data_IF_083084105029
#
_entry.id   IF_083084105029
#
_cell.length_a   1.000
_cell.length_b   1.000
_cell.length_c   1.000
_cell.angle_alpha   90.00
_cell.angle_beta   90.00
_cell.angle_gamma   90.00
#
_symmetry.space_group_name_H-M   'P 1'
#
loop_
_entity.id
_entity.type
_entity.pdbx_description
1 polymer ?
#
# COMPACT_ATOMS: atom_id res chain seq x y z
N UNK A 1 -8.26 0.84 9.79
CA UNK A 1 -9.10 1.13 8.25
C UNK A 1 -9.01 -0.78 8.17
N UNK A 2 -10.13 -1.20 8.04
CA UNK A 2 -10.04 -2.87 7.59
C UNK A 2 -9.45 -3.49 6.43
N UNK A 3 -8.58 -4.42 6.16
CA UNK A 3 -7.84 -4.81 4.78
C UNK A 3 -9.19 -5.30 3.75
N UNK A 4 -10.49 -5.53 4.62
CA UNK A 4 -11.53 -6.22 3.18
C UNK A 4 -11.89 -4.88 2.48
N UNK A 5 -11.40 -3.71 2.53
CA UNK A 5 -11.44 -2.01 1.92
C UNK A 5 -10.45 -1.87 0.83
N UNK A 6 -9.09 -2.60 1.45
CA UNK A 6 -8.20 -2.38 0.17
C UNK A 6 -7.17 -3.28 -0.30
N UNK A 7 -7.42 -4.31 0.15
CA UNK A 7 -6.74 -5.80 -0.63
C UNK A 7 -7.24 -6.50 -2.08
N UNK A 8 -6.95 -6.28 -2.96
CA UNK A 8 -6.86 -6.73 -3.83
C UNK A 8 -8.21 -7.86 -4.21
N UNK A 9 -9.06 -7.98 -4.80
CA UNK A 9 -10.13 -9.03 -4.33
C UNK A 9 -9.45 -10.32 -5.00
N UNK A 10 -9.57 -11.54 -4.74
CA UNK A 10 -9.39 -12.67 -5.68
C UNK A 10 -9.92 -12.96 -7.27
N UNK A 11 -8.95 -12.99 -7.92
CA UNK A 11 -9.97 -13.03 -9.21
C UNK A 11 -8.60 -14.08 -9.91
N UNK A 12 -7.61 -14.46 -8.97
CA UNK A 12 -6.67 -15.71 -9.28
C UNK A 12 -6.07 -16.36 -8.31
N UNK A 13 -6.64 -17.77 -8.50
CA UNK A 13 -5.31 -18.66 -7.97
C UNK A 13 -5.20 -19.65 -8.77
N UNK A 14 -4.26 -20.66 -8.04
CA UNK A 14 -3.83 -21.89 -8.71
C UNK A 14 -3.42 -23.19 -8.05
N UNK A 15 -4.11 -24.46 -9.10
CA UNK A 15 -3.80 -25.59 -8.06
C UNK A 15 -2.38 -25.93 -7.54
N UNK A 16 -2.33 -26.77 -6.64
CA UNK A 16 -0.89 -27.27 -6.62
C UNK A 16 -0.55 -28.49 -7.76
N UNK A 17 -1.46 -28.78 -8.05
CA UNK A 17 -1.08 -29.80 -9.86
C UNK A 17 -0.61 -29.16 -10.90
N UNK A 18 -0.99 -27.68 -10.75
CA UNK A 18 -0.87 -26.82 -11.97
C UNK A 18 0.32 -26.84 -11.94
N UNK A 19 1.08 -26.11 -13.69
CA UNK A 19 2.55 -26.55 -13.89
C UNK A 19 2.88 -25.07 -13.68
N UNK A 20 4.17 -24.97 -12.66
CA UNK A 20 5.10 -23.83 -12.28
C UNK A 20 5.10 -22.51 -13.40
N UNK A 21 5.74 -23.31 -14.92
CA UNK A 21 5.18 -22.49 -15.66
C UNK A 21 3.97 -21.55 -16.05
N UNK A 22 2.84 -22.24 -16.06
CA UNK A 22 1.50 -21.67 -15.77
C UNK A 22 1.26 -20.83 -15.29
N UNK A 23 2.03 -20.90 -13.38
CA UNK A 23 1.67 -20.05 -12.14
C UNK A 23 2.73 -18.40 -12.62
N UNK A 24 3.77 -19.20 -13.53
CA UNK A 24 4.61 -17.48 -13.84
C UNK A 24 3.87 -16.70 -14.85
N UNK A 25 3.06 -17.44 -15.82
CA UNK A 25 2.11 -16.52 -16.78
C UNK A 25 1.46 -16.02 -16.12
N UNK A 26 0.70 -16.88 -15.05
CA UNK A 26 -0.50 -15.88 -14.73
C UNK A 26 0.02 -14.84 -14.01
N UNK A 27 1.28 -15.12 -13.17
CA UNK A 27 2.26 -13.39 -12.32
C UNK A 27 2.27 -12.56 -13.27
N UNK A 28 2.79 -13.05 -14.34
CA UNK A 28 3.33 -11.83 -15.42
C UNK A 28 2.03 -10.97 -16.36
N UNK A 29 1.34 -11.90 -16.91
CA UNK A 29 0.11 -11.15 -17.36
C UNK A 29 -0.64 -10.45 -16.46
N UNK A 30 -0.76 -10.86 -15.55
CA UNK A 30 -1.58 -10.19 -14.20
C UNK A 30 -0.93 -9.24 -13.28
N UNK A 31 0.29 -8.78 -13.47
CA UNK A 31 1.20 -8.00 -12.70
C UNK A 31 1.05 -8.62 -11.24
N UNK A 32 1.13 -9.79 -10.98
CA UNK A 32 0.68 -10.05 -9.32
C UNK A 32 2.40 -10.20 -8.90
N UNK A 33 2.21 -9.88 -7.59
CA UNK A 33 3.49 -10.50 -6.68
C UNK A 33 3.52 -11.65 -5.95
N UNK A 34 2.13 -12.48 -6.00
CA UNK A 34 1.82 -13.98 -5.18
C UNK A 34 0.31 -14.45 -5.91
N UNK A 35 0.42 -15.66 -5.93
CA UNK A 35 -0.52 -16.11 -6.13
C UNK A 35 -1.19 -17.33 -5.11
N UNK A 36 -2.05 -17.13 -4.39
CA UNK A 36 -2.53 -18.47 -3.72
C UNK A 36 -2.61 -19.36 -4.27
N UNK A 37 -2.12 -20.33 -3.66
CA UNK A 37 -2.25 -22.28 -4.74
C UNK A 37 -3.62 -22.60 -3.35
N UNK A 38 -4.74 -22.96 -4.14
CA UNK A 38 -5.84 -23.59 -3.52
C UNK A 38 -6.56 -24.82 -4.46
N UNK A 39 -6.53 -25.83 -3.12
CA UNK A 39 -7.21 -27.05 -4.00
C UNK A 39 -8.58 -27.48 -2.98
N UNK A 40 -9.20 -27.73 -3.58
CA UNK A 40 -10.52 -28.41 -2.92
C UNK A 40 -11.19 -27.08 -2.44
N UNK A 41 -11.20 -25.98 -2.60
CA UNK A 41 -11.71 -24.65 -1.77
C UNK A 41 -10.57 -24.43 -0.82
N UNK A 42 -9.88 -24.93 -0.66
CA UNK A 42 -8.69 -24.61 0.58
C UNK A 42 -7.35 -24.30 0.40
N UNK A 43 -7.01 -22.50 0.91
CA UNK A 43 -5.85 -22.51 0.77
C UNK A 43 -4.19 -23.53 0.96
N UNK A 44 -3.90 -24.20 0.49
CA UNK A 44 -2.42 -25.02 0.70
C UNK A 44 -1.18 -24.57 0.35
N UNK A 45 -0.89 -22.94 0.04
CA UNK A 45 0.17 -22.41 -0.23
C UNK A 45 0.54 -21.45 -0.64
N UNK A 46 1.11 -20.73 -1.36
CA UNK A 46 1.54 -19.54 -2.11
C UNK A 46 2.92 -19.73 -2.84
N UNK A 47 2.97 -18.88 -3.83
CA UNK A 47 3.98 -19.03 -4.90
C UNK A 47 4.46 -17.68 -4.88
N UNK A 48 5.55 -17.30 -4.85
CA UNK A 48 5.70 -15.59 -5.60
C UNK A 48 6.58 -15.39 -6.59
N UNK A 49 6.37 -14.53 -7.24
CA UNK A 49 6.56 -13.87 -8.40
C UNK A 49 8.46 -14.56 -8.29
N UNK A 50 9.18 -13.97 -7.46
CA UNK A 50 10.49 -14.12 -7.43
C UNK A 50 11.02 -15.56 -7.24
N UNK A 51 9.89 -16.39 -6.59
CA UNK A 51 10.56 -17.65 -6.40
C UNK A 51 10.36 -18.60 -7.82
N UNK A 52 9.42 -17.94 -8.36
CA UNK A 52 9.49 -18.70 -10.20
C UNK A 52 9.93 -17.90 -10.83
N UNK A 53 10.57 -16.91 -10.57
CA UNK A 53 11.55 -16.31 -11.64
C UNK A 53 13.05 -16.98 -11.13
N UNK A 54 13.50 -16.89 -10.28
CA UNK A 54 14.52 -17.64 -10.01
C UNK A 54 14.87 -19.00 -10.42
N UNK A 55 13.52 -19.88 -10.08
CA UNK A 55 13.54 -21.70 -10.66
C UNK A 55 13.56 -21.23 -12.04
N UNK A 56 13.06 -20.20 -12.86
CA UNK A 56 13.29 -19.99 -14.24
C UNK A 56 14.82 -19.70 -14.74
N UNK A 57 15.00 -18.82 -13.57
CA UNK A 57 16.63 -18.49 -14.16
C UNK A 57 17.89 -19.18 -14.09
N UNK A 58 17.47 -20.28 -12.82
CA UNK A 58 18.57 -21.26 -12.77
C UNK A 58 18.47 -21.97 -13.94
N UNK A 59 17.23 -22.76 -14.52
CA UNK A 59 17.08 -23.87 -16.11
C UNK A 59 17.53 -22.42 -17.02
N UNK A 60 17.32 -21.65 -17.31
CA UNK A 60 18.05 -20.77 -18.78
C UNK A 60 19.48 -20.82 -18.21
N UNK A 61 20.07 -20.59 -17.22
CA UNK A 61 21.11 -20.30 -17.08
C UNK A 61 22.43 -20.63 -17.35
N UNK A 62 21.87 -22.69 -17.84
CA UNK A 62 22.52 -24.12 -17.41
C UNK A 62 22.26 -24.20 -19.03
N UNK A 63 21.76 -23.52 -19.84
CA UNK A 63 21.51 -24.34 -21.28
C UNK A 63 21.25 -25.25 -21.51
N UNK A 64 20.52 -26.05 -20.46
CA UNK A 64 19.85 -27.42 -20.64
C UNK A 64 18.96 -27.86 -21.40
N UNK A 65 19.04 -28.06 -22.41
CA UNK A 65 17.36 -28.29 -22.87
C UNK A 65 16.85 -29.47 -21.62
N UNK A 66 16.90 -30.26 -21.00
CA UNK A 66 16.53 -30.81 -19.93
C UNK A 66 15.86 -30.33 -18.91
N UNK A 67 16.57 -29.57 -18.50
CA UNK A 67 15.91 -28.58 -17.16
C UNK A 67 15.12 -27.81 -17.83
N UNK A 68 15.46 -27.19 -19.17
CA UNK A 68 14.20 -25.99 -19.26
C UNK A 68 13.12 -26.60 -19.84
N UNK A 69 12.94 -28.34 -20.01
CA UNK A 69 11.90 -28.94 -20.27
C UNK A 69 11.05 -29.48 -18.98
N UNK A 70 11.99 -29.85 -18.25
CA UNK A 70 11.22 -30.19 -16.61
C UNK A 70 10.81 -28.88 -16.08
N UNK A 71 11.41 -27.68 -16.42
CA UNK A 71 10.44 -26.48 -15.44
C UNK A 71 9.21 -26.17 -15.86
N UNK A 72 9.13 -26.55 -18.01
CA UNK A 72 8.01 -25.79 -18.67
C UNK A 72 6.99 -27.00 -18.66
N UNK A 73 7.32 -28.46 -18.57
CA UNK A 73 6.24 -29.54 -18.84
C UNK A 73 6.02 -30.52 -17.41
N UNK A 74 6.73 -30.40 -16.19
CA UNK A 74 6.93 -31.13 -15.35
C UNK A 74 7.10 -30.42 -13.68
N UNK A 75 7.18 -29.24 -13.43
CA UNK A 75 7.85 -28.63 -12.18
C UNK A 75 6.33 -27.75 -12.06
N UNK A 76 5.80 -28.83 -10.83
CA UNK A 76 4.19 -28.66 -10.35
C UNK A 76 4.67 -27.25 -9.45
N UNK A 77 3.61 -26.49 -9.25
CA UNK A 77 2.95 -25.29 -8.49
C UNK A 77 3.52 -26.09 -6.75
N UNK A 78 2.86 -26.89 -6.56
CA UNK A 78 3.20 -28.12 -5.04
C UNK A 78 4.66 -28.08 -4.74
N UNK A 79 5.67 -28.13 -5.49
CA UNK A 79 6.96 -28.20 -5.72
C UNK A 79 7.89 -27.05 -5.00
N UNK A 80 7.12 -26.19 -5.54
CA UNK A 80 8.06 -24.96 -5.16
C UNK A 80 7.40 -23.76 -4.56
N UNK A 81 6.12 -24.25 -4.00
CA UNK A 81 4.86 -23.29 -3.00
C UNK A 81 5.49 -23.17 -1.73
N UNK A 82 5.50 -22.10 -0.81
CA UNK A 82 5.31 -22.07 0.39
C UNK A 82 3.68 -22.42 1.33
N UNK A 83 4.40 -23.78 1.81
CA UNK A 83 3.27 -24.02 2.48
C UNK A 83 2.75 -23.83 4.01
N UNK A 84 1.86 -23.24 4.14
CA UNK A 84 0.96 -22.63 5.84
C UNK A 84 1.46 -21.62 5.79
N UNK A 85 1.13 -20.47 4.70
CA UNK A 85 1.75 -18.98 4.61
C UNK A 85 0.90 -18.27 5.47
N UNK A 86 1.28 -17.54 6.34
CA UNK A 86 0.98 -16.47 6.99
C UNK A 86 0.15 -15.79 6.31
N UNK A 87 -1.13 -15.92 6.62
CA UNK A 87 -2.53 -15.41 6.32
C UNK A 87 -3.34 -13.69 7.34
N UNK A 88 -3.85 -13.14 6.80
CA UNK A 88 -4.73 -12.00 7.54
C UNK A 88 -5.73 -11.83 7.26
N UNK A 89 -6.90 -11.41 8.07
CA UNK A 89 -8.17 -11.76 8.02
C UNK A 89 -8.85 -10.38 7.13
N UNK A 90 -9.93 -10.38 6.96
CA UNK A 90 -10.51 -9.34 5.65
C UNK A 90 -10.87 -8.47 7.27
N UNK A 91 -11.00 -8.52 8.53
CA UNK A 91 -11.31 -7.63 9.64
C UNK A 91 -9.96 -7.34 10.41
N UNK A 92 -8.94 -7.61 10.07
CA UNK A 92 -7.56 -7.38 10.65
C UNK A 92 -7.79 -5.93 9.74
N UNK A 93 -6.87 -4.80 11.01
CA UNK A 93 -6.09 -3.07 10.02
C UNK A 93 -5.51 -3.58 9.14
N UNK A 94 -5.44 -2.41 8.39
CA UNK A 94 -3.70 -2.20 7.84
C UNK A 94 -2.95 -2.29 8.42
N UNK A 95 -2.81 -1.15 9.81
CA UNK A 95 -1.94 -0.98 10.68
C UNK A 95 -1.48 -2.28 11.34
N UNK A 96 -2.16 -3.22 11.80
CA UNK A 96 -1.70 -4.73 12.25
C UNK A 96 -0.81 -5.48 11.27
N UNK A 97 -1.56 -5.55 10.12
CA UNK A 97 -0.99 -6.01 8.72
C UNK A 97 0.23 -5.21 8.29
N UNK A 98 1.14 -4.30 8.36
CA UNK A 98 1.82 -3.32 8.55
C UNK A 98 2.70 -3.80 9.31
N UNK A 99 2.81 -4.18 11.09
CA UNK A 99 3.44 -4.30 12.08
C UNK A 99 3.42 -5.99 11.62
N UNK A 100 2.62 -6.72 11.36
CA UNK A 100 2.76 -7.77 10.96
C UNK A 100 3.62 -8.32 10.16
N UNK A 101 3.29 -7.64 8.57
CA UNK A 101 4.42 -7.31 7.84
C UNK A 101 6.03 -7.09 8.25
N UNK A 102 5.90 -6.23 8.87
CA UNK A 102 7.61 -5.62 9.08
C UNK A 102 8.34 -6.54 10.23
N UNK A 103 7.39 -7.45 11.28
CA UNK A 103 7.89 -8.21 12.10
C UNK A 103 8.60 -9.53 11.64
N UNK A 104 7.31 -10.05 10.53
CA UNK A 104 8.23 -11.09 9.07
C UNK A 104 8.15 -11.09 8.43
N UNK A 105 9.30 -10.12 7.89
CA UNK A 105 10.00 -9.37 6.50
C UNK A 105 8.76 -10.06 5.43
N UNK A 106 7.81 -9.86 5.34
CA UNK A 106 6.80 -10.34 4.67
C UNK A 106 6.01 -9.10 4.21
N UNK A 107 5.99 -8.98 2.72
CA UNK A 107 5.09 -7.65 2.05
C UNK A 107 3.76 -7.75 1.70
N UNK A 108 3.03 -9.38 1.52
CA UNK A 108 2.44 -9.84 0.47
C UNK A 108 1.83 -10.84 1.35
N UNK A 109 0.28 -10.74 1.54
CA UNK A 109 -0.61 -11.75 2.88
C UNK A 109 -1.42 -12.73 1.72
N UNK A 110 -1.95 -13.47 1.45
CA UNK A 110 -3.72 -13.87 1.60
C UNK A 110 -4.42 -13.82 2.49
N UNK A 111 -5.75 -12.65 2.21
CA UNK A 111 -6.56 -12.29 3.00
C UNK A 111 -7.53 -13.49 2.93
N UNK A 112 -8.23 -13.95 4.35
CA UNK A 112 -8.70 -14.72 4.31
C UNK A 112 -10.37 -14.32 5.01
N UNK A 113 -11.41 -14.93 4.47
CA UNK A 113 -12.30 -14.76 4.53
C UNK A 113 -13.28 -16.50 5.29
N UNK A 114 -13.77 -16.57 6.05
CA UNK A 114 -14.67 -18.29 6.93
C UNK A 114 -13.70 -19.19 6.36
N UNK A 115 -12.61 -19.00 6.51
CA UNK A 115 -11.27 -20.11 6.13
C UNK A 115 -10.99 -20.07 4.18
N UNK A 116 -11.71 -19.12 3.62
CA UNK A 116 -11.70 -19.20 1.79
C UNK A 116 -10.24 -17.60 2.03
N UNK A 117 -9.78 -18.10 1.10
CA UNK A 117 -9.01 -16.84 0.39
C UNK A 117 -9.83 -15.93 -0.45
N UNK A 118 -9.74 -15.02 0.18
CA UNK A 118 -11.21 -13.79 -0.47
C UNK A 118 -10.18 -12.90 -1.19
N UNK A 119 -9.42 -12.31 -1.27
CA UNK A 119 -7.90 -11.31 -1.59
C UNK A 119 -6.74 -11.75 -1.15
N UNK A 120 -5.66 -10.74 -1.98
CA UNK A 120 -4.49 -10.80 -1.31
C UNK A 120 -3.84 -8.97 -1.07
N UNK A 121 -3.52 -8.89 0.68
CA UNK A 121 -3.08 -7.28 0.71
C UNK A 121 -1.40 -7.44 0.23
N UNK A 122 -0.69 -6.44 -0.73
CA UNK A 122 0.41 -6.31 -0.39
C UNK A 122 1.06 -4.56 -0.08
N UNK A 123 2.55 -4.27 0.07
CA UNK A 123 2.83 -3.25 0.30
C UNK A 123 2.61 -2.38 -0.84
N UNK A 124 2.26 -3.13 -1.74
CA UNK A 124 1.48 -2.03 -3.25
C UNK A 124 0.48 -1.63 -2.68
N UNK A 125 -0.66 -2.54 -2.25
CA UNK A 125 -2.04 -1.81 -1.78
C UNK A 125 -1.93 -0.79 -0.87
N UNK A 126 -1.00 -0.90 -0.14
CA UNK A 126 -1.10 0.00 1.06
C UNK A 126 -0.42 1.48 0.76
N UNK A 127 0.54 1.46 -0.03
CA UNK A 127 0.97 2.51 -0.85
C UNK A 127 0.07 3.06 -1.36
N UNK A 128 -0.95 2.47 -2.13
CA UNK A 128 -1.65 3.47 -3.45
C UNK A 128 -3.06 4.17 -1.85
N UNK A 129 -3.14 3.00 -0.99
CA UNK A 129 -3.91 3.30 0.13
C UNK A 129 -3.70 5.19 1.02
N UNK A 130 -2.30 4.62 0.89
CA UNK A 130 -1.34 5.92 1.59
C UNK A 130 -1.50 7.37 0.34
N UNK A 131 -1.52 6.76 -0.58
CA UNK A 131 -1.49 8.26 -2.09
C UNK A 131 -2.92 8.32 -2.00
N UNK A 132 -4.05 7.68 -1.84
CA UNK A 132 -5.43 8.32 -1.56
C UNK A 132 -5.75 8.76 -0.04
N UNK A 133 -4.76 8.50 0.90
CA UNK A 133 -5.39 9.00 2.15
C UNK A 133 -4.94 10.54 2.23
N UNK A 134 -3.83 10.51 1.65
CA UNK A 134 -3.02 11.83 1.52
C UNK A 134 -3.68 13.05 0.87
N UNK A 135 -4.55 12.30 -0.36
CA UNK A 135 -4.81 13.34 -1.55
C UNK A 135 -4.09 13.42 -2.25
N UNK A 136 -2.69 12.52 -2.36
CA UNK A 136 -1.39 13.20 -3.00
C UNK A 136 -1.42 12.95 -4.61
N UNK A 137 -2.46 12.72 -5.21
CA UNK A 137 -3.04 12.19 -6.75
C UNK A 137 -3.72 13.72 -7.14
N UNK A 138 -3.92 14.36 -6.15
CA UNK A 138 -4.22 15.42 -7.24
C UNK A 138 -3.90 17.23 -6.54
N UNK A 139 -3.87 17.79 -7.90
CA UNK A 139 -2.89 18.88 -7.68
C UNK A 139 -3.88 19.77 -6.71
N UNK A 140 -3.71 19.68 -5.82
CA UNK A 140 -3.78 20.70 -4.68
C UNK A 140 -2.69 21.44 -3.99
N UNK A 141 -3.34 22.87 -3.14
CA UNK A 141 -2.19 23.59 -2.14
C UNK A 141 -1.85 22.59 -0.99
N UNK A 142 -0.43 22.36 -0.38
CA UNK A 142 0.05 21.49 0.36
C UNK A 142 0.23 23.12 1.04
N UNK A 143 0.51 22.59 2.67
CA UNK A 143 1.08 23.49 3.50
C UNK A 143 1.43 22.72 4.45
N UNK A 144 2.88 23.48 5.33
CA UNK A 144 3.07 22.39 6.13
C UNK A 144 3.59 23.63 7.47
N UNK A 145 3.08 23.06 8.62
CA UNK A 145 3.55 24.20 9.50
C UNK A 145 4.43 23.71 10.43
N UNK A 146 5.47 23.69 10.65
CA UNK A 146 6.44 23.75 12.05
C UNK A 146 6.69 24.24 13.48
N UNK A 147 7.26 23.78 14.24
CA UNK A 147 7.23 23.64 15.26
C UNK A 147 5.45 24.18 16.06
N UNK A 148 4.73 22.68 15.94
CA UNK A 148 3.31 22.96 16.78
C UNK A 148 3.51 21.79 17.38
N UNK A 149 2.98 22.65 18.64
CA UNK A 149 2.46 21.85 20.00
C UNK A 149 1.15 21.51 19.92
N UNK A 150 0.43 20.42 20.18
CA UNK A 150 -0.74 19.50 19.93
C UNK A 150 -1.02 19.81 21.28
N UNK A 151 -2.19 20.58 21.47
CA UNK A 151 -3.26 20.84 22.52
C UNK A 151 -4.27 20.68 22.08
N UNK A 152 -5.18 20.64 22.96
CA UNK A 152 -7.10 20.60 22.56
C UNK A 152 -7.11 21.75 21.67
N UNK A 153 -7.66 21.65 20.80
CA UNK A 153 -8.31 22.92 20.18
C UNK A 153 -6.81 23.34 18.68
N UNK A 154 -6.22 22.95 18.95
CA UNK A 154 -4.74 23.34 17.86
C UNK A 154 -4.86 23.19 16.52
N UNK A 155 -5.50 21.68 16.11
CA UNK A 155 -5.79 21.47 15.04
C UNK A 155 -7.28 22.16 14.58
N UNK A 156 -8.31 22.21 15.27
CA UNK A 156 -9.56 23.20 14.98
C UNK A 156 -9.20 24.65 14.73
N UNK A 157 -8.00 25.33 15.30
CA UNK A 157 -7.97 26.23 15.03
C UNK A 157 -7.55 26.56 13.62
N UNK A 158 -5.99 25.63 13.30
CA UNK A 158 -5.74 25.30 12.04
C UNK A 158 -7.33 25.04 10.94
N UNK A 159 -8.11 24.21 10.89
CA UNK A 159 -8.96 24.37 10.64
C UNK A 159 -10.28 25.92 10.20
N UNK A 160 -10.51 26.03 10.97
CA UNK A 160 -11.31 27.39 11.09
C UNK A 160 -10.61 28.63 10.26
N UNK A 161 -9.06 28.84 10.59
CA UNK A 161 -8.03 29.60 9.68
C UNK A 161 -8.24 29.14 7.81
N UNK A 162 -8.72 27.52 8.09
CA UNK A 162 -8.74 27.32 6.47
C UNK A 162 -10.13 27.60 5.78
N UNK A 163 -10.99 27.73 6.80
CA UNK A 163 -12.80 27.83 6.13
C UNK A 163 -12.81 29.28 6.06
N UNK A 164 -12.28 30.15 7.08
CA UNK A 164 -12.25 31.70 7.03
C UNK A 164 -11.40 32.17 5.74
N UNK A 165 -10.88 31.19 5.10
CA UNK A 165 -9.72 31.83 4.10
C UNK A 165 -10.56 31.46 2.65
N UNK A 166 -11.70 30.82 2.90
CA UNK A 166 -12.85 30.45 1.52
C UNK A 166 -12.10 29.00 1.08
N UNK A 167 -11.46 28.33 1.22
CA UNK A 167 -10.68 27.18 1.43
C UNK A 167 -11.28 25.88 1.97
N UNK A 168 -11.35 24.46 1.41
CA UNK A 168 -11.89 23.42 1.72
C UNK A 168 -10.92 22.73 2.15
N UNK A 169 -10.49 22.51 3.55
CA UNK A 169 -10.04 21.12 3.62
C UNK A 169 -9.85 20.05 3.46
N UNK A 170 -9.03 19.04 2.69
CA UNK A 170 -9.25 18.08 2.21
C UNK A 170 -8.47 16.47 2.92
N UNK A 171 -7.10 17.29 3.02
CA UNK A 171 -6.54 15.87 4.29
C UNK A 171 -6.29 17.02 5.60
N UNK A 172 -5.45 16.71 7.02
CA UNK A 172 -4.91 16.71 7.37
C UNK A 172 -3.95 16.13 8.13
N UNK A 173 -2.33 15.79 8.91
CA UNK A 173 -1.91 14.96 9.44
C UNK A 173 -0.91 15.77 10.16
N UNK A 174 -0.52 15.19 10.73
CA UNK A 174 0.59 15.43 11.90
C UNK A 174 1.59 14.54 11.52
N UNK A 175 2.72 14.74 11.28
CA UNK A 175 4.42 14.33 11.35
C UNK A 175 5.24 15.08 12.66
N UNK A 176 5.53 13.60 13.84
CA UNK A 176 6.17 13.96 14.51
C UNK A 176 7.76 15.31 14.43
N UNK A 177 8.15 16.06 15.07
CA UNK A 177 9.85 16.72 14.33
C UNK A 177 10.38 17.33 15.68
N UNK A 178 11.58 16.01 15.80
CA UNK A 178 12.75 15.49 16.56
C UNK A 178 11.72 14.88 18.20
N UNK A 179 12.77 14.75 19.14
CA UNK A 179 11.89 14.51 20.36
C UNK A 179 11.61 15.79 21.40
N UNK A 180 11.34 16.74 20.46
CA UNK A 180 11.18 17.75 21.96
C UNK A 180 9.61 18.00 21.91
N UNK A 181 8.60 16.86 21.57
CA UNK A 181 7.08 16.74 21.27
C UNK A 181 6.41 17.55 20.63
N UNK A 182 6.98 18.55 19.43
CA UNK A 182 6.54 19.72 18.86
C UNK A 182 6.66 18.30 17.34
N UNK A 183 5.44 18.63 16.59
CA UNK A 183 4.92 18.29 15.23
C UNK A 183 4.83 19.21 14.23
N UNK A 184 5.12 18.39 13.01
CA UNK A 184 4.69 19.39 12.05
C UNK A 184 3.29 19.42 11.39
N UNK A 185 2.11 20.22 11.25
CA UNK A 185 1.05 19.89 10.67
C UNK A 185 1.03 20.40 9.39
N UNK A 186 0.52 19.31 8.78
CA UNK A 186 0.17 19.06 6.45
C UNK A 186 -0.71 19.27 6.90
N UNK A 187 -1.42 20.58 5.75
CA UNK A 187 -2.53 20.39 5.18
C UNK A 187 -2.82 20.43 3.82
N UNK A 188 -3.46 19.97 3.42
CA UNK A 188 -3.84 19.82 2.00
C UNK A 188 -5.16 20.43 1.24
N UNK A 189 -5.32 21.36 1.14
CA UNK A 189 -6.54 22.05 0.68
C UNK A 189 -6.91 22.68 -0.92
N UNK A 190 -8.36 22.90 -0.91
CA UNK A 190 -8.26 23.26 -2.04
C UNK A 190 -9.02 24.77 -1.65
N UNK A 191 -8.34 25.64 -2.57
CA UNK A 191 -8.65 27.04 -2.60
C UNK A 191 -8.15 27.99 -3.70
N UNK A 192 -9.12 28.83 -4.59
CA UNK A 192 -8.98 29.45 -4.89
C UNK A 192 -7.62 30.67 -5.49
N UNK A 193 -7.88 30.97 -3.96
CA UNK A 193 -6.52 32.06 -3.40
C UNK A 193 -5.86 31.59 -2.23
N UNK A 194 -4.97 30.68 -2.44
CA UNK A 194 -4.13 29.90 -1.57
C UNK A 194 -3.13 30.88 -1.03
N UNK A 195 -2.52 32.49 -2.02
CA UNK A 195 -1.74 33.20 -0.65
C UNK A 195 -2.56 34.11 0.26
N UNK A 196 -3.58 34.59 0.13
CA UNK A 196 -5.13 34.54 1.24
C UNK A 196 -4.78 33.78 2.33
N UNK A 197 -4.54 31.82 2.30
CA UNK A 197 -4.89 31.34 3.72
C UNK A 197 -3.42 31.49 3.96
N UNK A 198 -2.41 31.17 3.27
CA UNK A 198 -0.98 32.00 3.59
C UNK A 198 -0.83 32.66 4.74
N UNK A 199 -1.28 33.67 4.61
CA UNK A 199 -1.29 35.08 5.23
C UNK A 199 -2.15 34.75 6.19
N UNK A 200 -3.28 34.59 6.39
CA UNK A 200 -3.89 34.00 7.59
C UNK A 200 -3.42 33.20 8.26
N UNK A 201 -2.86 32.20 7.80
CA UNK A 201 -1.86 31.36 8.74
C UNK A 201 -0.68 32.35 9.45
N UNK A 202 0.15 32.95 8.99
CA UNK A 202 1.30 33.75 9.40
C UNK A 202 0.66 34.43 10.47
N UNK A 203 -0.25 35.60 9.91
CA UNK A 203 -0.89 36.19 11.05
C UNK A 203 -1.31 35.91 12.26
N UNK A 204 -2.03 34.27 12.33
CA UNK A 204 -1.90 33.81 13.66
C UNK A 204 -1.40 33.28 14.25
N UNK A 205 0.62 33.67 13.71
CA UNK A 205 1.49 33.14 14.66
C UNK A 205 1.68 31.37 13.50
N UNK A 206 1.62 31.20 13.11
CA UNK A 206 2.16 30.06 12.63
C UNK A 206 3.20 29.89 12.00
N UNK A 207 4.43 29.10 11.92
CA UNK A 207 5.76 28.98 11.07
C UNK A 207 5.24 28.18 9.87
N UNK A 208 5.54 28.43 8.79
CA UNK A 208 4.90 28.08 7.55
C UNK A 208 6.48 27.26 6.86
N UNK A 209 6.68 26.08 6.84
CA UNK A 209 7.90 25.46 6.56
C UNK A 209 8.08 25.65 5.09
N UNK A 210 6.92 24.99 4.27
CA UNK A 210 6.91 24.06 3.25
C UNK A 210 4.91 25.38 2.61
N UNK A 211 5.18 25.84 1.55
CA UNK A 211 3.94 26.16 0.94
C UNK A 211 4.03 26.28 -0.86
N UNK A 212 3.18 24.75 -1.03
CA UNK A 212 3.36 24.11 -2.93
C UNK A 212 1.86 24.63 -3.24
N UNK A 213 2.17 25.47 -4.10
CA UNK A 213 0.71 25.85 -4.90
C UNK A 213 1.01 25.14 -6.08
N UNK A 214 0.13 24.32 -6.54
CA UNK A 214 0.19 23.44 -8.10
C UNK A 214 -1.55 24.28 -8.48
N UNK A 215 -0.93 25.38 -9.43
CA UNK A 215 -1.81 25.81 -10.50
C UNK A 215 -2.11 24.97 -11.64
N UNK A 216 -3.61 24.72 -11.21
CA UNK A 216 -4.46 23.95 -12.26
C UNK A 216 -3.74 24.65 -13.76
N UNK A 217 -2.76 23.70 -14.63
CA UNK A 217 -2.64 24.05 -15.75
C UNK A 217 -4.07 23.59 -16.44
N UNK A 218 -4.84 24.93 -17.25
CA UNK A 218 -6.21 24.40 -17.90
C UNK A 218 -5.67 23.65 -19.27
#
# INVERSE_FOLDING_TARGET
MFVKNWMLPQHHSISGDALASEAAALILEHNLKMLPVVDNGRLRGVVHRKDLSEAATCVSGTGDLCEINYFCNKLKVKDVMIRMPVTVSIEDSVEDTLIKGREMMMSTFPVMDGGKVVGVVSDREIVVTLFKLLEASKARTRITLTGVTLEKGTLSDVLNIVDESDSIARAIFTVPEGMNGKVRVVVRVESENPGVLRKALENKGYNILEFTSQERKK
#
